data_IF_933897822435
#
_entry.id   IF_933897822435
#
_cell.length_a   1.000
_cell.length_b   1.000
_cell.length_c   1.000
_cell.angle_alpha   90.00
_cell.angle_beta   90.00
_cell.angle_gamma   90.00
#
_symmetry.space_group_name_H-M   'P 1'
#
loop_
_entity.id
_entity.type
_entity.pdbx_description
1 polymer ?
#
# COMPACT_ATOMS: atom_id res chain seq x y z
N UNK A 1 -13.21 9.23 -28.59
CA UNK A 1 -12.84 9.19 -27.99
C UNK A 1 -12.86 8.20 -26.84
N UNK A 2 -12.42 8.67 -26.54
CA UNK A 2 -11.61 7.70 -25.47
C UNK A 2 -12.83 7.45 -24.46
N UNK A 3 -13.45 7.02 -24.29
CA UNK A 3 -13.78 5.69 -23.76
C UNK A 3 -13.49 6.11 -22.33
N UNK A 4 -12.77 6.25 -21.99
CA UNK A 4 -12.66 5.90 -20.53
C UNK A 4 -11.77 5.04 -20.56
N UNK A 5 -11.36 4.13 -21.29
CA UNK A 5 -10.36 2.93 -20.93
C UNK A 5 -9.13 3.53 -20.92
N UNK A 6 -8.40 3.23 -19.95
CA UNK A 6 -6.68 3.31 -20.24
C UNK A 6 -6.24 2.13 -20.81
N UNK A 7 -4.65 1.91 -21.71
CA UNK A 7 -4.18 1.25 -21.92
C UNK A 7 -3.64 0.22 -20.66
N UNK A 8 -3.04 -0.84 -20.26
CA UNK A 8 -2.26 -1.02 -19.17
C UNK A 8 -1.23 -0.68 -18.88
N UNK A 9 -0.37 0.09 -19.52
CA UNK A 9 1.10 0.75 -19.76
C UNK A 9 0.42 1.89 -19.14
N UNK A 10 -0.45 2.89 -19.51
CA UNK A 10 -0.69 3.99 -19.60
C UNK A 10 -1.72 4.22 -18.03
N UNK A 11 -1.85 2.91 -18.19
CA UNK A 11 -2.59 2.91 -16.44
C UNK A 11 -1.97 3.60 -15.80
N UNK A 12 -0.72 2.51 -15.41
CA UNK A 12 0.30 2.32 -14.77
C UNK A 12 1.04 3.55 -14.37
N UNK A 13 1.16 4.23 -15.55
CA UNK A 13 1.97 5.25 -15.53
C UNK A 13 1.08 6.48 -14.56
N UNK A 14 0.07 6.34 -14.66
CA UNK A 14 -1.05 6.91 -13.98
C UNK A 14 -1.31 6.95 -12.27
N UNK A 15 -0.96 5.06 -12.39
CA UNK A 15 -0.83 5.00 -10.93
C UNK A 15 0.75 5.55 -10.18
N UNK A 16 1.84 5.73 -10.78
CA UNK A 16 3.24 5.84 -10.40
C UNK A 16 3.10 7.69 -10.23
N UNK A 17 2.13 7.87 -11.30
CA UNK A 17 2.46 9.70 -10.90
C UNK A 17 1.23 9.80 -9.84
N UNK A 18 0.17 9.30 -9.65
CA UNK A 18 -0.76 9.68 -8.29
C UNK A 18 -0.02 9.25 -7.50
N UNK A 19 1.05 7.73 -7.09
CA UNK A 19 1.46 8.08 -5.82
C UNK A 19 2.74 9.17 -5.63
N UNK A 20 3.49 9.16 -6.70
CA UNK A 20 4.56 10.50 -6.43
C UNK A 20 4.02 11.36 -6.04
N UNK A 21 2.58 11.76 -6.44
CA UNK A 21 2.04 13.36 -5.99
C UNK A 21 1.54 13.39 -4.64
N UNK A 22 1.30 12.14 -4.16
CA UNK A 22 0.81 11.95 -3.08
C UNK A 22 1.44 11.62 -2.04
N UNK A 23 3.02 11.64 -2.70
CA UNK A 23 4.13 11.01 -1.20
C UNK A 23 4.33 12.33 -0.53
N UNK A 24 4.35 12.05 1.08
CA UNK A 24 5.51 12.71 1.77
C UNK A 24 6.66 12.16 1.77
N UNK A 25 7.24 13.50 1.14
CA UNK A 25 8.73 13.23 0.61
C UNK A 25 10.09 12.88 1.90
N UNK A 26 9.35 13.27 2.82
CA UNK A 26 10.09 13.24 4.39
C UNK A 26 10.65 12.19 4.51
N UNK A 27 12.07 12.13 5.00
CA UNK A 27 12.81 10.87 5.51
C UNK A 27 12.14 10.18 6.42
N UNK A 28 12.47 8.50 6.84
CA UNK A 28 11.68 8.25 8.18
C UNK A 28 12.61 8.44 9.18
N UNK A 29 13.52 9.02 9.24
CA UNK A 29 14.44 9.43 10.22
C UNK A 29 14.53 10.93 10.56
N UNK A 30 13.58 11.54 9.56
CA UNK A 30 13.57 12.76 9.90
C UNK A 30 11.58 13.08 10.66
N UNK A 31 10.71 11.79 10.13
CA UNK A 31 9.31 11.90 10.92
C UNK A 31 9.70 10.76 11.48
N UNK A 32 10.09 9.93 11.96
CA UNK A 32 10.13 8.96 13.63
C UNK A 32 12.15 9.15 13.67
N UNK A 33 12.08 9.62 14.32
CA UNK A 33 13.83 9.32 14.39
C UNK A 33 14.33 8.58 15.67
N UNK A 34 12.87 7.74 16.25
CA UNK A 34 13.39 6.74 16.88
C UNK A 34 13.17 5.05 16.43
N UNK A 35 12.94 5.53 14.88
CA UNK A 35 12.78 4.02 14.08
C UNK A 35 13.96 3.96 13.41
N UNK A 36 14.28 2.17 13.64
CA UNK A 36 15.48 1.57 13.18
C UNK A 36 14.92 1.09 11.83
N UNK A 37 13.88 -0.17 11.77
CA UNK A 37 13.63 -0.04 10.22
C UNK A 37 12.54 -0.93 10.57
N UNK A 38 11.65 -0.47 9.70
CA UNK A 38 9.94 -1.31 9.68
C UNK A 38 10.33 -2.69 8.43
N UNK A 39 9.29 -3.58 8.51
CA UNK A 39 9.71 -4.35 8.11
C UNK A 39 8.15 -4.68 7.60
N UNK A 40 7.40 -4.60 6.47
CA UNK A 40 6.24 -4.86 6.25
C UNK A 40 6.04 -6.65 4.97
N UNK A 41 5.85 -7.22 5.64
CA UNK A 41 5.14 -8.55 5.34
C UNK A 41 3.80 -8.19 4.31
N UNK A 42 3.40 -9.16 3.44
CA UNK A 42 2.12 -8.58 2.94
C UNK A 42 1.67 -9.43 1.83
N UNK A 43 -0.12 -10.12 1.78
CA UNK A 43 -0.39 -10.80 0.69
C UNK A 43 -1.39 -9.88 0.35
N UNK A 44 -1.31 -10.46 -1.01
CA UNK A 44 -2.84 -9.49 -1.62
C UNK A 44 -3.75 -10.67 -2.12
N UNK A 45 -4.73 -10.75 -2.29
CA UNK A 45 -5.73 -11.29 -2.96
C UNK A 45 -7.00 -10.31 -3.68
N UNK A 46 -6.86 -10.77 -4.74
CA UNK A 46 -7.86 -10.39 -5.96
C UNK A 46 -8.86 -11.60 -6.81
N UNK A 47 -10.35 -11.75 -6.08
CA UNK A 47 -10.87 -12.80 -7.13
C UNK A 47 -11.14 -12.25 -8.13
N UNK A 48 -11.35 -13.21 -9.92
CA UNK A 48 -11.65 -12.63 -10.52
C UNK A 48 -12.39 -13.52 -11.54
N UNK A 49 -13.51 -13.83 -12.10
CA UNK A 49 -13.83 -14.82 -13.04
C UNK A 49 -12.94 -15.98 -13.66
N UNK A 50 -11.94 -15.54 -13.84
CA UNK A 50 -10.93 -16.16 -14.31
C UNK A 50 -9.99 -16.46 -13.20
N UNK A 51 -10.19 -16.86 -12.09
CA UNK A 51 -8.94 -17.22 -11.02
C UNK A 51 -8.45 -16.42 -9.94
N UNK A 52 -7.43 -16.66 -9.29
CA UNK A 52 -7.56 -15.91 -8.15
C UNK A 52 -5.98 -15.04 -8.64
N UNK A 53 -6.06 -13.76 -8.73
CA UNK A 53 -4.79 -13.31 -8.19
C UNK A 53 -3.81 -13.19 -7.08
N UNK A 54 -3.22 -13.96 -6.70
CA UNK A 54 -2.29 -13.79 -5.07
C UNK A 54 -1.07 -13.20 -5.43
N UNK A 55 -0.69 -12.11 -4.55
CA UNK A 55 0.78 -11.74 -4.57
C UNK A 55 1.07 -11.78 -2.75
N UNK A 56 2.59 -11.91 -3.02
CA UNK A 56 2.74 -11.92 -1.22
C UNK A 56 4.01 -11.21 -2.02
N UNK A 57 5.17 -10.30 -0.57
CA UNK A 57 5.90 -9.75 -0.68
C UNK A 57 6.45 -9.43 0.73
N UNK A 58 7.65 -8.92 0.55
CA UNK A 58 8.65 -7.71 1.45
C UNK A 58 8.83 -6.50 1.59
N UNK A 59 7.97 -5.54 2.26
CA UNK A 59 9.48 -4.41 2.02
C UNK A 59 10.37 -3.99 3.08
N UNK A 60 11.32 -3.53 3.11
CA UNK A 60 11.99 -3.01 4.09
C UNK A 60 12.64 -1.95 3.99
N UNK A 61 12.42 -1.02 5.11
CA UNK A 61 12.27 0.59 5.05
C UNK A 61 13.44 0.71 6.48
N UNK A 62 14.54 1.32 5.61
CA UNK A 62 15.63 2.03 6.96
C UNK A 62 15.24 3.24 7.17
N UNK A 63 16.19 3.83 8.01
CA UNK A 63 15.87 5.26 8.17
C UNK A 63 16.06 6.46 7.21
N UNK A 64 17.21 6.03 5.99
CA UNK A 64 16.75 6.89 4.90
C UNK A 64 16.14 6.74 3.97
N UNK A 65 14.91 5.56 4.34
CA UNK A 65 13.70 5.56 3.15
C UNK A 65 12.70 6.72 3.42
N UNK A 66 11.87 6.95 2.38
CA UNK A 66 10.81 8.09 2.29
C UNK A 66 9.79 7.26 3.27
N UNK A 67 8.57 7.96 3.78
CA UNK A 67 7.72 7.25 4.83
C UNK A 67 6.27 7.06 3.38
N UNK A 68 6.58 6.26 2.79
CA UNK A 68 5.57 5.88 2.17
C UNK A 68 5.16 3.79 2.15
N UNK A 69 4.43 3.90 2.37
CA UNK A 69 3.93 2.48 2.66
C UNK A 69 2.93 2.09 2.11
N UNK A 70 3.13 1.79 0.66
CA UNK A 70 2.01 1.67 0.02
C UNK A 70 2.31 0.38 -0.67
N UNK A 71 0.99 -0.65 -1.08
CA UNK A 71 1.31 -2.01 -1.59
C UNK A 71 -0.07 -1.66 -2.72
N UNK A 72 0.59 -2.03 -3.77
CA UNK A 72 -0.01 -2.15 -4.82
C UNK A 72 -1.42 -3.70 -4.79
N UNK A 73 -2.39 -2.61 -5.30
CA UNK A 73 -4.16 -3.71 -5.50
C UNK A 73 -3.46 -4.45 -6.74
N UNK A 74 -3.70 -5.71 -6.37
CA UNK A 74 -3.81 -6.92 -7.68
C UNK A 74 -4.70 -6.62 -8.63
N UNK A 75 -5.87 -6.17 -7.85
CA UNK A 75 -6.84 -5.64 -9.89
C UNK A 75 -6.46 -4.48 -10.25
N UNK A 76 -5.62 -4.69 -11.49
CA UNK A 76 -5.53 -4.02 -12.33
C UNK A 76 -6.46 -2.62 -13.00
N UNK A 77 -7.97 -2.36 -12.90
CA UNK A 77 -8.75 -1.80 -13.02
C UNK A 77 -9.28 -1.02 -11.99
N UNK A 78 -8.47 -1.16 -10.43
CA UNK A 78 -8.91 -0.61 -9.37
C UNK A 78 -8.69 1.27 -9.54
N UNK A 79 -9.70 1.60 -9.09
CA UNK A 79 -9.57 3.14 -9.38
C UNK A 79 -8.78 3.70 -7.88
N UNK A 80 -8.27 3.10 -6.91
CA UNK A 80 -7.45 3.76 -5.85
C UNK A 80 -6.13 3.04 -5.97
N UNK A 81 -5.90 1.79 -6.52
CA UNK A 81 -4.81 1.63 -7.11
C UNK A 81 -3.61 0.30 -5.74
N UNK A 82 -3.87 0.92 -4.30
CA UNK A 82 -3.06 0.66 -3.98
C UNK A 82 -3.48 0.63 -2.11
N UNK A 83 -2.92 -0.27 -1.30
CA UNK A 83 -3.35 -0.18 0.65
C UNK A 83 -2.39 0.99 0.66
N UNK A 84 -2.98 1.88 1.51
CA UNK A 84 -2.30 2.47 2.50
C UNK A 84 -1.71 2.38 3.73
N UNK A 85 -0.69 1.86 4.39
CA UNK A 85 -0.12 1.36 5.63
C UNK A 85 -0.21 2.35 6.78
N UNK A 86 -0.15 3.91 5.83
CA UNK A 86 0.68 4.90 6.49
C UNK A 86 0.04 5.08 7.32
N UNK A 87 -1.73 4.74 8.36
CA UNK A 87 -2.00 5.20 9.54
C UNK A 87 -1.90 4.14 10.17
N UNK A 88 -1.88 3.30 9.68
CA UNK A 88 -1.57 1.66 10.71
C UNK A 88 0.26 1.80 11.59
N UNK A 89 1.08 2.11 10.54
CA UNK A 89 2.47 2.20 10.97
C UNK A 89 2.61 3.40 12.18
N UNK A 90 1.93 4.36 11.69
CA UNK A 90 2.41 5.73 12.59
C UNK A 90 1.59 5.64 14.04
N UNK A 91 0.30 4.95 13.76
CA UNK A 91 -0.21 4.44 15.42
C UNK A 91 0.76 3.25 16.04
N UNK A 92 1.01 2.32 15.09
CA UNK A 92 2.09 1.18 16.22
C UNK A 92 3.31 2.40 16.63
N UNK A 93 3.99 3.18 15.81
CA UNK A 93 5.57 3.86 16.33
C UNK A 93 4.54 4.83 17.84
N UNK A 94 3.63 5.49 17.82
CA UNK A 94 3.16 6.29 18.26
C UNK A 94 2.78 5.13 19.69
N UNK A 95 2.60 4.14 19.94
CA UNK A 95 2.30 3.35 20.93
C UNK A 95 3.36 2.88 21.12
N UNK A 96 4.84 2.46 20.41
CA UNK A 96 5.69 1.62 20.05
C UNK A 96 5.43 0.73 20.55
N UNK A 97 4.85 -0.11 19.15
CA UNK A 97 4.89 -1.35 19.15
C UNK A 97 5.42 -1.77 18.13
N UNK A 98 5.61 -3.05 18.59
CA UNK A 98 6.98 -3.99 17.68
C UNK A 98 6.15 -4.60 16.51
N UNK A 99 5.34 -5.45 16.66
CA UNK A 99 4.49 -6.20 15.86
C UNK A 99 3.15 -5.94 15.80
N UNK A 100 2.57 -5.56 14.75
CA UNK A 100 1.66 -5.80 14.33
C UNK A 100 1.02 -6.30 13.06
N UNK A 101 -0.38 -6.38 12.91
CA UNK A 101 -1.33 -7.47 11.85
C UNK A 101 -2.62 -7.18 11.86
N UNK A 102 -3.14 -7.31 10.56
CA UNK A 102 -4.38 -7.09 9.91
C UNK A 102 -4.60 -7.62 8.38
N UNK A 103 -5.87 -6.70 8.35
CA UNK A 103 -6.53 -7.19 7.23
C UNK A 103 -7.16 -5.96 6.69
N UNK A 104 -7.17 -5.63 5.47
CA UNK A 104 -7.74 -4.35 4.90
C UNK A 104 -8.08 -4.67 3.82
N UNK A 105 -9.51 -4.25 3.55
CA UNK A 105 -10.30 -4.03 2.19
C UNK A 105 -9.77 -3.23 0.90
N UNK A 106 -9.97 -3.29 -0.03
CA UNK A 106 -9.29 -2.06 -1.15
C UNK A 106 -10.53 -0.83 -1.10
N UNK A 107 -10.50 0.39 -1.03
CA UNK A 107 -11.49 1.29 -0.71
C UNK A 107 -11.55 1.05 -2.44
N UNK A 108 -11.55 1.22 -2.95
CA UNK A 108 -11.70 1.53 -4.62
C UNK A 108 -12.75 0.69 -5.40
N UNK A 109 -13.07 1.41 -6.71
CA UNK A 109 -13.80 0.59 -7.43
C UNK A 109 -13.52 0.12 -8.94
N UNK A 110 -13.65 -0.49 -9.43
CA UNK A 110 -13.34 -0.78 -11.28
C UNK A 110 -13.60 0.24 -11.82
N UNK A 111 -13.06 1.05 -12.48
CA UNK A 111 -13.62 2.10 -13.02
C UNK A 111 -13.86 1.96 -14.42
N UNK A 112 -13.77 1.07 -14.87
CA UNK A 112 -14.31 0.92 -16.63
C UNK A 112 -15.71 -0.49 -16.39
N UNK A 113 -16.02 -0.45 -15.43
CA UNK A 113 -17.01 -1.39 -15.54
C UNK A 113 -18.17 -0.41 -14.93
N UNK A 114 -19.58 0.01 -15.69
CA UNK A 114 -20.51 0.52 -15.77
C UNK A 114 -21.52 0.75 -14.65
N UNK A 115 -20.37 -0.80 -14.02
CA UNK A 115 -21.98 -1.62 -13.17
C UNK A 115 -21.22 -0.93 -11.53
N UNK A 116 -20.08 -0.01 -11.45
CA UNK A 116 -19.51 0.92 -10.17
C UNK A 116 -19.66 -0.12 -9.51
N UNK A 117 -18.82 -1.43 -9.23
CA UNK A 117 -18.49 -2.58 -8.55
C UNK A 117 -17.20 -2.10 -7.55
N UNK A 118 -17.22 -2.27 -6.45
CA UNK A 118 -15.91 -1.75 -5.65
C UNK A 118 -15.64 -3.01 -5.55
N UNK A 119 -13.78 -2.79 -5.58
CA UNK A 119 -12.62 -3.58 -6.16
C UNK A 119 -13.24 -5.10 -4.95
N UNK A 120 -12.79 -5.57 -4.81
CA UNK A 120 -12.93 -6.76 -3.76
C UNK A 120 -11.23 -7.30 -3.23
N UNK A 121 -10.34 -6.50 -3.88
CA UNK A 121 -9.45 -7.10 -3.43
C UNK A 121 -9.08 -7.03 -1.70
N UNK A 122 -8.03 -7.72 -1.31
CA UNK A 122 -7.76 -7.54 0.15
C UNK A 122 -6.15 -7.48 0.23
N UNK A 123 -5.68 -7.64 1.62
CA UNK A 123 -4.91 -6.97 1.62
C UNK A 123 -4.96 -7.84 3.59
N UNK A 124 -3.67 -8.51 3.47
CA UNK A 124 -3.03 -9.29 4.99
C UNK A 124 -1.80 -8.76 4.55
N UNK A 125 -1.55 -8.09 6.05
CA UNK A 125 0.05 -7.69 6.31
C UNK A 125 0.78 -7.95 7.73
N UNK A 126 1.40 -8.16 7.44
CA UNK A 126 2.23 -7.95 8.93
C UNK A 126 3.25 -7.39 9.45
N UNK A 127 3.20 -5.99 10.12
CA UNK A 127 4.02 -5.24 10.22
C UNK A 127 5.42 -5.51 11.41
N UNK A 128 6.39 -5.09 11.54
CA UNK A 128 7.17 -5.23 12.56
C UNK A 128 8.43 -4.11 12.42
N UNK A 129 8.16 -3.43 13.50
CA UNK A 129 9.17 -2.36 13.69
C UNK A 129 10.56 -2.52 14.99
N UNK A 130 11.67 -2.06 14.37
CA UNK A 130 12.84 -1.74 15.38
C UNK A 130 12.67 -0.47 15.82
N UNK A 131 13.12 -0.13 17.12
CA UNK A 131 13.33 0.97 17.27
C UNK A 131 14.98 1.19 18.17
N UNK A 132 15.63 2.13 17.91
CA UNK A 132 16.43 2.58 18.25
C UNK A 132 16.34 2.74 20.42
N UNK A 133 17.56 2.54 20.77
CA UNK A 133 17.18 2.43 22.22
C UNK A 133 17.41 3.80 22.59
N UNK A 134 17.53 4.72 22.52
CA UNK A 134 17.40 6.17 23.14
C UNK A 134 16.33 6.38 23.96
N UNK A 135 17.07 6.99 25.10
CA UNK A 135 15.61 7.23 26.19
C UNK A 135 15.90 8.84 26.12
#
# INVERSE_FOLDING_TARGET
MSNGYMTPKKYNEQKDTRRYNRQDYRLIKDLYPSVMEIVVEYKTLHLSPFGENTETGKYEYNPNKRTVFEIDCPNRECSIVFFDLKNEIRDMIYLRQIEGCGVMKCQGGETYDHLNQRCDSTLEYKISIMYNNYK
#
